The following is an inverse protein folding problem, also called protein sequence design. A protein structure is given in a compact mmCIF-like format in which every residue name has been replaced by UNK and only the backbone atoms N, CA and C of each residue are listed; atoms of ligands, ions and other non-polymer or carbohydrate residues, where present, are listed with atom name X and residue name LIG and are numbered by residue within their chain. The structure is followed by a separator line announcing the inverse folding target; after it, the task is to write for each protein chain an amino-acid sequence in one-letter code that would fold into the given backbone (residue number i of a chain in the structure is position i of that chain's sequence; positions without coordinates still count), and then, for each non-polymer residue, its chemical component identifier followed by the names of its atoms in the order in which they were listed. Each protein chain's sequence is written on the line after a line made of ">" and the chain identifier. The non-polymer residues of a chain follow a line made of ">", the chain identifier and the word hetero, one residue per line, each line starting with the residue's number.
data_IF_693201177791
#
_entry.id   IF_693201177791
#
_cell.length_a   1.000
_cell.length_b   1.000
_cell.length_c   1.000
_cell.angle_alpha   90.00
_cell.angle_beta   90.00
_cell.angle_gamma   90.00
#
_symmetry.space_group_name_H-M   'P 1'
#
loop_
_entity.id
_entity.type
_entity.pdbx_description
1 polymer ?
#
# COMPACT_ATOMS: atom_id res chain seq x y z
N UNK A 1 -0.50 18.19 -24.05
CA UNK A 1 -0.25 17.34 -23.38
C UNK A 1 0.72 17.69 -21.98
N UNK A 2 1.64 18.98 -22.43
CA UNK A 2 2.41 19.17 -21.97
C UNK A 2 1.53 20.40 -20.52
N UNK A 3 0.92 21.09 -20.87
CA UNK A 3 -0.30 22.10 -20.37
C UNK A 3 -1.12 20.95 -19.59
N UNK A 4 -1.49 19.99 -19.87
CA UNK A 4 -2.07 19.29 -18.35
C UNK A 4 -1.15 18.76 -17.69
N UNK A 5 -0.05 18.46 -17.89
CA UNK A 5 0.88 18.37 -16.99
C UNK A 5 1.74 19.16 -16.57
N UNK A 6 1.74 20.54 -16.34
CA UNK A 6 2.10 21.75 -15.93
C UNK A 6 0.63 22.27 -14.69
N UNK A 7 -0.38 21.56 -15.43
CA UNK A 7 -1.71 21.79 -14.46
C UNK A 7 -1.69 20.68 -13.48
N UNK A 8 -1.41 19.45 -13.70
CA UNK A 8 -1.46 18.41 -12.67
C UNK A 8 -0.34 18.86 -11.51
N UNK A 9 0.52 19.82 -12.35
CA UNK A 9 1.77 19.69 -11.22
C UNK A 9 1.82 20.73 -10.21
N UNK A 10 0.66 22.25 -11.09
CA UNK A 10 0.38 23.39 -9.59
C UNK A 10 -0.88 22.65 -8.67
N UNK A 11 -1.23 21.59 -8.99
CA UNK A 11 -2.59 21.12 -8.28
C UNK A 11 -1.37 19.79 -6.98
N UNK A 12 -0.51 19.63 -7.06
CA UNK A 12 0.60 19.46 -6.27
C UNK A 12 0.58 17.50 -5.86
N UNK A 13 0.43 17.09 -7.25
CA UNK A 13 0.40 15.89 -7.59
C UNK A 13 2.00 15.00 -7.99
N UNK A 14 2.31 13.98 -7.34
CA UNK A 14 3.28 13.32 -7.75
C UNK A 14 4.11 13.23 -8.87
N UNK A 15 4.95 13.01 -9.65
CA UNK A 15 5.53 12.77 -10.76
C UNK A 15 4.83 11.29 -11.27
N UNK A 16 5.12 10.49 -10.35
CA UNK A 16 4.71 9.19 -10.93
C UNK A 16 3.01 9.18 -10.82
N UNK A 17 2.48 9.97 -10.32
CA UNK A 17 0.70 10.32 -9.99
C UNK A 17 0.14 10.79 -11.58
N UNK A 18 1.12 12.07 -11.75
CA UNK A 18 1.39 12.48 -13.03
C UNK A 18 1.17 11.68 -14.58
N UNK A 19 2.67 10.71 -14.43
CA UNK A 19 2.47 10.17 -15.58
C UNK A 19 1.40 8.97 -15.66
N UNK A 20 0.75 8.57 -14.76
CA UNK A 20 -0.45 7.76 -14.52
C UNK A 20 -1.36 8.31 -14.78
N UNK A 21 -1.50 9.33 -14.42
CA UNK A 21 -2.63 10.14 -15.31
C UNK A 21 -2.77 10.52 -16.71
N UNK A 22 -2.02 11.49 -17.26
CA UNK A 22 -1.05 11.42 -18.73
C UNK A 22 -1.70 9.91 -19.44
N UNK A 23 -0.91 9.11 -19.34
CA UNK A 23 -1.04 7.56 -19.71
C UNK A 23 -2.82 7.11 -19.49
N UNK A 24 -3.38 7.63 -18.49
CA UNK A 24 -4.70 6.86 -18.92
C UNK A 24 -6.09 7.62 -19.80
N UNK A 25 -5.38 9.62 -19.36
CA UNK A 25 -6.26 10.49 -20.69
C UNK A 25 -5.74 10.36 -22.02
N UNK A 26 -4.62 10.04 -22.33
CA UNK A 26 -3.79 9.59 -23.98
C UNK A 26 -4.72 8.35 -24.09
N UNK A 27 -5.03 7.35 -23.23
CA UNK A 27 -6.17 5.93 -23.46
C UNK A 27 -7.61 6.46 -23.86
N UNK A 28 -8.24 7.58 -23.22
CA UNK A 28 -9.36 8.04 -23.58
C UNK A 28 -9.49 8.88 -24.53
N UNK A 29 -8.81 9.63 -24.57
CA UNK A 29 -8.40 10.29 -26.09
C UNK A 29 -8.02 9.17 -27.32
N UNK A 30 -7.79 8.51 -26.96
CA UNK A 30 -7.13 7.27 -28.69
C UNK A 30 -8.63 6.65 -28.35
N UNK A 31 -9.35 6.51 -27.62
CA UNK A 31 -10.77 5.94 -27.56
C UNK A 31 -11.69 7.05 -27.92
N UNK A 32 -11.34 8.48 -27.78
CA UNK A 32 -13.08 9.19 -28.74
C UNK A 32 -12.70 9.49 -30.34
N UNK A 33 -11.19 9.43 -30.60
CA UNK A 33 -10.64 9.63 -31.71
C UNK A 33 -11.43 8.32 -32.60
N UNK A 34 -10.93 7.29 -31.99
CA UNK A 34 -11.86 6.12 -32.44
C UNK A 34 -13.03 5.52 -32.67
N UNK A 35 -13.86 6.74 -32.01
CA UNK A 35 -15.31 6.84 -32.12
C UNK A 35 -16.01 8.10 -32.63
N UNK A 36 -14.90 8.99 -33.53
CA UNK A 36 -15.32 9.75 -34.13
C UNK A 36 -15.63 11.13 -33.40
N UNK A 37 -15.46 10.97 -32.19
CA UNK A 37 -15.50 12.41 -31.04
C UNK A 37 -14.27 12.84 -30.35
N UNK A 38 -13.86 14.18 -29.82
CA UNK A 38 -12.84 14.57 -29.29
C UNK A 38 -13.00 14.74 -27.64
N UNK A 39 -12.30 14.93 -27.29
CA UNK A 39 -12.57 15.17 -25.77
C UNK A 39 -12.83 16.76 -25.47
N UNK A 40 -13.18 17.65 -26.44
CA UNK A 40 -13.34 18.47 -26.17
C UNK A 40 -15.37 18.42 -26.51
N UNK A 41 -15.41 17.91 -27.61
CA UNK A 41 -16.84 17.71 -28.05
C UNK A 41 -17.68 16.22 -27.69
N UNK A 42 -16.94 15.51 -26.62
CA UNK A 42 -17.63 14.25 -26.40
C UNK A 42 -18.73 14.68 -25.31
N UNK A 43 -20.33 14.79 -25.01
CA UNK A 43 -20.93 14.26 -24.17
C UNK A 43 -21.11 13.28 -23.03
N UNK A 44 -22.23 13.59 -22.58
CA UNK A 44 -22.56 12.92 -21.68
C UNK A 44 -22.97 11.31 -22.52
N UNK A 45 -23.78 11.14 -23.31
CA UNK A 45 -23.94 9.95 -23.96
C UNK A 45 -22.40 9.19 -24.06
N UNK A 46 -22.02 10.15 -24.98
CA UNK A 46 -20.60 8.98 -25.19
C UNK A 46 -19.21 8.66 -24.13
N UNK A 47 -20.01 9.94 -22.84
CA UNK A 47 -18.91 8.90 -21.79
C UNK A 47 -19.71 7.93 -21.09
N UNK A 48 -20.86 7.82 -21.15
CA UNK A 48 -21.27 6.51 -21.13
C UNK A 48 -20.91 5.33 -21.81
N UNK A 49 -20.79 5.61 -23.12
CA UNK A 49 -20.26 4.43 -24.03
C UNK A 49 -19.16 4.19 -23.80
N UNK A 50 -17.88 5.13 -23.44
CA UNK A 50 -16.60 5.06 -22.83
C UNK A 50 -17.15 4.07 -21.55
N UNK A 51 -17.72 4.58 -20.65
CA UNK A 51 -17.81 3.19 -19.60
C UNK A 51 -18.32 1.62 -19.58
N UNK A 52 -19.48 1.45 -21.15
CA UNK A 52 -19.79 0.53 -21.16
C UNK A 52 -18.74 0.15 -21.64
N UNK A 53 -17.73 0.87 -22.90
CA UNK A 53 -16.28 0.05 -23.35
C UNK A 53 -15.56 -0.42 -22.33
N UNK A 54 -15.65 0.35 -21.03
CA UNK A 54 -14.12 -0.23 -20.01
C UNK A 54 -14.88 -1.43 -19.44
N UNK A 55 -16.26 -1.53 -18.72
CA UNK A 55 -16.68 -2.66 -18.52
C UNK A 55 -16.89 -3.60 -19.59
N UNK A 56 -16.96 -3.75 -20.67
CA UNK A 56 -16.91 -4.95 -21.86
C UNK A 56 -15.64 -5.89 -21.69
N UNK A 57 -14.51 -4.71 -21.58
CA UNK A 57 -12.86 -5.11 -21.50
C UNK A 57 -12.44 -6.00 -19.79
N UNK A 58 -13.74 -5.99 -19.49
CA UNK A 58 -13.26 -6.95 -17.88
C UNK A 58 -12.67 -6.79 -16.75
N UNK A 59 -12.63 -4.78 -16.99
CA UNK A 59 -12.22 -4.23 -16.28
C UNK A 59 -13.09 -4.14 -14.92
N UNK A 60 -12.50 -4.36 -13.39
CA UNK A 60 -13.18 -4.42 -12.58
C UNK A 60 -13.88 -3.15 -12.15
N UNK A 61 -14.91 -2.89 -11.91
CA UNK A 61 -15.61 -1.54 -11.13
C UNK A 61 -14.54 -0.52 -10.60
N UNK A 62 -13.87 -1.00 -9.83
CA UNK A 62 -13.24 -0.13 -8.93
C UNK A 62 -12.25 0.35 -9.85
N UNK A 63 -11.45 -0.51 -10.82
CA UNK A 63 -10.63 0.14 -11.96
C UNK A 63 -11.27 1.02 -12.77
N UNK A 64 -12.51 0.93 -13.13
CA UNK A 64 -13.33 1.59 -13.77
C UNK A 64 -13.65 3.31 -13.42
N UNK A 65 -13.76 2.99 -12.12
CA UNK A 65 -13.93 4.37 -11.12
C UNK A 65 -12.56 5.00 -11.14
N UNK A 66 -11.21 4.26 -10.94
CA UNK A 66 -10.24 4.64 -10.95
C UNK A 66 -10.03 5.82 -12.02
N UNK A 67 -10.10 4.91 -13.61
CA UNK A 67 -10.04 5.43 -14.69
C UNK A 67 -10.82 6.79 -15.32
N UNK A 68 -12.02 7.06 -14.40
CA UNK A 68 -12.80 7.95 -14.59
C UNK A 68 -12.87 8.85 -13.99
N UNK A 69 -12.37 8.74 -12.70
CA UNK A 69 -11.74 10.19 -11.72
C UNK A 69 -10.54 11.08 -12.56
N UNK A 70 -9.87 9.78 -12.96
CA UNK A 70 -8.44 10.48 -13.80
C UNK A 70 -9.10 11.38 -14.98
N UNK A 71 -10.01 10.67 -15.85
CA UNK A 71 -10.94 11.52 -17.33
C UNK A 71 -11.54 12.41 -16.74
N UNK A 72 -12.47 12.75 -15.17
CA UNK A 72 -12.99 13.92 -15.02
C UNK A 72 -12.31 14.81 -14.63
N UNK A 73 -10.61 14.92 -14.16
CA UNK A 73 -9.76 15.97 -13.71
C UNK A 73 -9.29 16.10 -15.32
N UNK A 74 -9.26 15.39 -16.25
CA UNK A 74 -8.65 15.55 -17.57
C UNK A 74 -9.88 17.17 -17.97
N UNK A 75 -11.01 16.45 -18.08
CA UNK A 75 -12.35 17.21 -18.26
C UNK A 75 -12.31 18.68 -17.65
N UNK A 76 -12.28 18.30 -16.52
CA UNK A 76 -12.09 19.48 -15.50
C UNK A 76 -11.04 20.67 -15.77
N UNK A 77 -9.91 20.61 -16.41
CA UNK A 77 -8.90 21.39 -16.85
C UNK A 77 -9.31 21.51 -18.17
N UNK A 78 -10.03 21.06 -19.21
CA UNK A 78 -10.67 21.74 -20.03
C UNK A 78 -11.38 22.50 -19.56
N UNK A 79 -12.35 22.74 -18.77
CA UNK A 79 -13.22 23.23 -18.37
C UNK A 79 -12.28 25.02 -17.63
N UNK A 80 -11.42 24.37 -16.85
CA UNK A 80 -10.71 25.32 -16.35
C UNK A 80 -10.24 26.55 -17.78
N UNK A 81 -9.30 25.74 -18.46
CA UNK A 81 -8.84 26.40 -19.85
C UNK A 81 -10.14 27.06 -20.64
N UNK A 82 -11.15 26.93 -20.35
CA UNK A 82 -12.36 27.51 -21.44
C UNK A 82 -11.86 26.53 -22.67
N UNK A 83 -11.43 25.28 -22.80
CA UNK A 83 -11.79 24.78 -24.18
C UNK A 83 -13.10 23.82 -24.13
N UNK A 84 -14.07 24.07 -22.69
CA UNK A 84 -14.98 23.40 -22.67
C UNK A 84 -16.19 23.76 -21.80
N UNK A 85 -17.01 23.77 -21.64
CA UNK A 85 -18.38 24.64 -20.84
C UNK A 85 -18.55 24.05 -19.53
N UNK A 86 -18.53 22.48 -20.03
CA UNK A 86 -18.64 21.78 -18.74
C UNK A 86 -18.17 21.03 -18.66
N UNK A 87 -18.31 20.14 -17.90
CA UNK A 87 -17.81 18.09 -17.48
C UNK A 87 -18.83 17.16 -17.57
N UNK A 88 -19.19 16.68 -18.16
CA UNK A 88 -20.48 15.66 -18.82
C UNK A 88 -20.23 14.60 -17.30
N UNK A 89 -19.49 14.38 -16.76
CA UNK A 89 -19.35 13.23 -16.28
C UNK A 89 -18.76 13.43 -14.85
N UNK A 90 -18.55 15.05 -14.52
CA UNK A 90 -18.73 15.45 -12.87
C UNK A 90 -19.20 14.61 -11.83
N UNK A 91 -20.14 14.36 -11.29
CA UNK A 91 -20.86 13.82 -11.12
C UNK A 91 -20.96 12.35 -10.88
N UNK A 92 -20.58 11.64 -11.96
CA UNK A 92 -21.08 9.97 -12.50
C UNK A 92 -19.87 9.41 -11.48
N UNK A 93 -19.95 8.58 -10.87
CA UNK A 93 -19.95 7.11 -9.95
C UNK A 93 -20.14 5.86 -10.77
N UNK A 94 -19.54 5.01 -10.63
CA UNK A 94 -20.29 3.28 -10.87
C UNK A 94 -20.53 3.21 -9.65
N UNK A 95 -21.46 2.88 -9.11
CA UNK A 95 -22.55 2.34 -7.97
C UNK A 95 -21.72 1.04 -7.67
N UNK A 96 -22.18 0.18 -6.64
CA UNK A 96 -21.85 -1.04 -6.32
C UNK A 96 -20.23 -2.04 -6.83
N UNK A 97 -19.45 -0.87 -6.11
CA UNK A 97 -18.00 -0.99 -5.98
C UNK A 97 -17.99 -1.31 -4.41
N UNK A 98 -18.22 -2.66 -4.20
CA UNK A 98 -18.35 -3.63 -3.27
C UNK A 98 -17.35 -2.77 -2.31
N UNK A 99 -17.11 -2.42 -0.84
CA UNK A 99 -15.99 -2.15 -0.55
C UNK A 99 -15.13 -3.87 -0.06
N UNK A 100 -13.87 -3.70 -0.15
CA UNK A 100 -12.42 -4.63 -0.12
C UNK A 100 -12.72 -4.86 1.70
N UNK A 101 -13.92 -5.90 1.71
CA UNK A 101 -13.75 -6.72 2.57
C UNK A 101 -11.99 -7.31 2.93
N UNK A 102 -10.93 -7.54 4.63
CA UNK A 102 -10.51 -7.81 3.80
C UNK A 102 -10.72 -9.68 4.45
N UNK A 103 -10.66 -10.53 3.42
CA UNK A 103 -11.19 -11.69 3.25
C UNK A 103 -9.55 -12.62 3.33
N UNK A 104 -9.41 -13.40 3.88
CA UNK A 104 -8.01 -14.55 3.68
C UNK A 104 -7.13 -13.92 4.90
N UNK A 105 -7.53 -13.02 5.84
CA UNK A 105 -6.33 -12.39 7.39
C UNK A 105 -5.79 -14.02 7.76
N UNK A 106 -4.93 -13.92 7.96
CA UNK A 106 -3.78 -14.48 8.98
C UNK A 106 -4.01 -14.20 10.72
N UNK A 107 -3.91 -15.57 11.07
CA UNK A 107 -4.03 -15.65 12.48
C UNK A 107 -2.72 -15.46 13.39
N UNK A 108 -2.48 -14.62 14.60
CA UNK A 108 -1.42 -14.43 15.09
C UNK A 108 -0.22 -15.03 15.20
N UNK A 109 -0.61 -16.46 15.55
CA UNK A 109 0.51 -17.57 15.53
C UNK A 109 1.05 -17.72 14.11
N UNK A 110 0.08 -17.83 12.79
CA UNK A 110 0.51 -18.22 11.22
C UNK A 110 1.31 -16.62 10.80
N UNK A 111 0.99 -15.62 11.60
CA UNK A 111 2.41 -14.12 11.47
C UNK A 111 3.41 -14.59 11.65
N UNK A 112 3.41 -15.13 13.14
CA UNK A 112 4.35 -15.42 13.73
C UNK A 112 5.46 -16.36 13.16
N UNK A 113 4.78 -17.72 12.65
CA UNK A 113 5.54 -18.42 12.16
C UNK A 113 6.19 -18.30 10.52
N UNK A 114 5.66 -17.15 9.67
CA UNK A 114 6.60 -16.85 8.79
C UNK A 114 7.18 -16.09 9.15
N UNK A 115 7.79 -15.27 10.09
CA UNK A 115 9.07 -14.86 10.54
C UNK A 115 9.76 -16.09 10.84
N UNK A 116 9.61 -16.82 11.73
CA UNK A 116 10.78 -18.04 12.82
C UNK A 116 10.90 -18.91 11.29
N UNK A 117 9.63 -19.35 10.56
CA UNK A 117 10.38 -20.43 9.21
C UNK A 117 11.02 -19.62 8.02
N UNK A 118 11.11 -18.50 8.35
CA UNK A 118 12.40 -17.65 7.53
C UNK A 118 13.71 -18.17 7.22
N UNK A 119 14.28 -19.63 6.31
CA UNK A 119 15.41 -19.73 6.47
C UNK A 119 16.78 -18.44 5.88
N UNK A 120 17.36 -19.01 6.97
CA UNK A 120 18.59 -18.30 7.18
C UNK A 120 20.10 -18.66 6.41
N UNK A 121 19.90 -19.87 7.66
CA UNK A 121 21.53 -20.43 7.60
C UNK A 121 21.92 -21.74 6.31
N UNK A 122 20.77 -22.76 6.10
CA UNK A 122 20.98 -23.49 4.91
C UNK A 122 21.48 -23.37 3.53
N UNK A 123 22.03 -21.99 3.38
CA UNK A 123 22.56 -21.54 2.01
C UNK A 123 24.04 -21.44 1.75
N UNK A 124 24.52 -22.29 1.03
CA UNK A 124 25.13 -22.60 0.71
C UNK A 124 26.48 -21.38 -0.06
N UNK A 125 25.60 -20.54 -0.68
CA UNK A 125 26.06 -19.39 -1.38
C UNK A 125 26.20 -18.40 -0.46
N UNK A 126 27.31 -17.52 -0.20
CA UNK A 126 27.41 -16.67 0.81
C UNK A 126 26.70 -15.42 0.89
N UNK A 127 26.53 -14.91 -0.22
CA UNK A 127 25.52 -13.62 -0.92
C UNK A 127 24.31 -13.86 -0.95
N UNK A 128 23.44 -14.79 -1.25
CA UNK A 128 22.15 -15.04 -0.51
C UNK A 128 21.79 -15.73 0.69
N UNK A 129 23.09 -16.15 1.65
CA UNK A 129 22.46 -15.86 2.92
C UNK A 129 22.79 -14.73 3.74
N UNK A 130 23.47 -13.58 2.97
CA UNK A 130 23.49 -12.13 3.94
C UNK A 130 21.94 -11.54 3.22
N UNK A 131 21.97 -12.04 2.21
CA UNK A 131 20.17 -11.41 1.75
C UNK A 131 19.18 -12.23 2.35
N UNK A 132 19.02 -13.03 2.54
CA UNK A 132 18.22 -13.59 2.82
C UNK A 132 18.26 -13.38 4.57
N UNK A 133 19.07 -12.98 5.28
CA UNK A 133 18.92 -12.29 6.55
C UNK A 133 18.62 -11.31 6.35
N UNK A 134 19.15 -10.28 5.57
CA UNK A 134 18.36 -9.16 5.30
C UNK A 134 16.28 -9.36 5.02
N UNK A 135 16.27 -10.41 4.58
CA UNK A 135 14.70 -10.44 4.06
C UNK A 135 14.13 -11.23 5.25
N UNK A 136 14.71 -11.76 6.82
CA UNK A 136 14.41 -12.13 7.48
C UNK A 136 13.85 -11.00 8.05
N UNK A 137 14.64 -9.84 8.50
CA UNK A 137 14.31 -8.49 8.90
C UNK A 137 13.25 -8.05 8.52
N UNK A 138 13.28 -7.94 7.21
CA UNK A 138 11.90 -7.66 6.08
C UNK A 138 10.52 -8.17 6.96
N UNK A 139 10.93 -9.48 6.90
CA UNK A 139 9.31 -9.94 7.09
C UNK A 139 9.10 -9.60 8.68
N UNK A 140 10.16 -9.85 8.99
CA UNK A 140 10.09 -9.03 10.91
C UNK A 140 9.22 -7.79 10.85
N UNK A 141 9.82 -6.73 10.28
CA UNK A 141 9.00 -5.56 10.55
C UNK A 141 7.79 -5.69 9.47
N UNK A 142 7.57 -6.71 8.53
CA UNK A 142 6.02 -6.87 8.32
C UNK A 142 4.53 -7.75 9.36
N UNK A 143 5.91 -8.43 9.53
CA UNK A 143 4.56 -9.09 11.08
C UNK A 143 4.33 -8.37 12.36
N UNK A 144 5.70 -7.61 12.85
CA UNK A 144 5.41 -7.04 13.85
C UNK A 144 5.00 -6.11 13.64
N UNK A 145 5.26 -4.97 12.99
CA UNK A 145 4.89 -3.48 12.62
C UNK A 145 4.14 -3.45 11.49
N UNK A 146 3.75 -4.23 11.30
CA UNK A 146 2.45 -4.34 10.33
C UNK A 146 2.95 -3.21 9.13
N UNK A 147 4.60 -2.90 8.94
CA UNK A 147 5.28 -1.89 7.48
C UNK A 147 4.81 -2.67 6.32
N UNK A 148 3.94 -1.13 5.40
CA UNK A 148 3.45 -1.47 4.21
C UNK A 148 5.00 -1.63 3.14
N UNK A 149 4.87 -1.57 1.64
CA UNK A 149 6.15 -1.67 0.96
C UNK A 149 7.03 -0.20 1.13
N UNK A 150 5.65 0.90 1.41
CA UNK A 150 6.19 2.47 0.95
C UNK A 150 6.88 2.45 2.68
N UNK A 151 6.42 2.45 3.71
CA UNK A 151 7.78 2.42 4.88
C UNK A 151 8.34 1.96 5.13
N UNK A 152 8.35 0.06 4.40
CA UNK A 152 10.31 -0.16 3.88
C UNK A 152 10.99 0.66 3.62
N UNK A 153 10.19 1.27 2.13
CA UNK A 153 11.76 2.15 0.83
C UNK A 153 11.82 3.20 1.86
N UNK A 154 11.28 3.78 2.66
CA UNK A 154 11.45 4.87 3.49
C UNK A 154 12.14 5.04 4.86
N UNK A 155 12.43 3.48 4.86
CA UNK A 155 13.40 3.16 6.74
C UNK A 155 14.71 3.56 6.02
N UNK A 156 15.48 4.28 7.33
CA UNK A 156 16.89 4.94 6.87
C UNK A 156 17.76 4.04 8.17
N UNK A 157 18.72 3.99 8.24
CA UNK A 157 19.33 3.54 9.57
C UNK A 157 19.29 4.39 10.83
N UNK A 158 19.22 5.61 11.04
CA UNK A 158 19.01 6.37 11.63
C UNK A 158 17.60 6.03 12.58
N UNK A 159 16.71 6.03 12.05
CA UNK A 159 15.21 5.80 12.37
C UNK A 159 15.16 4.38 13.09
N UNK A 160 16.16 3.40 13.23
CA UNK A 160 16.19 2.16 14.10
C UNK A 160 16.65 2.64 15.46
N UNK A 161 16.26 2.92 16.65
CA UNK A 161 16.65 2.79 18.02
C UNK A 161 16.99 1.73 18.86
N UNK A 162 17.86 0.76 18.13
CA UNK A 162 18.21 -0.70 18.88
C UNK A 162 18.62 -0.67 20.01
N UNK A 163 18.82 0.37 20.86
CA UNK A 163 19.17 0.21 22.59
C UNK A 163 18.11 0.90 23.34
N UNK A 164 16.97 1.35 22.90
CA UNK A 164 15.68 1.38 23.40
C UNK A 164 14.69 0.49 22.82
N UNK A 165 14.92 -0.45 21.79
CA UNK A 165 13.89 -1.44 21.52
C UNK A 165 13.02 -0.71 20.18
N UNK A 166 12.95 0.62 20.03
CA UNK A 166 12.06 1.08 18.90
C UNK A 166 12.28 1.49 17.32
N UNK A 167 11.58 1.66 16.78
CA UNK A 167 11.60 1.96 15.35
C UNK A 167 10.58 3.22 14.64
N UNK A 168 11.67 4.41 14.74
CA UNK A 168 10.68 5.60 14.30
C UNK A 168 10.07 5.00 12.53
N UNK A 169 8.58 4.92 12.22
CA UNK A 169 8.61 5.15 10.99
C UNK A 169 7.68 6.67 10.30
N UNK A 170 8.53 6.81 9.54
CA UNK A 170 8.39 8.54 8.83
C UNK A 170 6.85 8.24 8.19
N UNK A 171 6.29 9.32 8.60
CA UNK A 171 4.90 9.87 8.10
C UNK A 171 5.13 10.12 5.95
N UNK A 172 4.17 10.33 5.62
CA UNK A 172 4.17 10.98 4.09
C UNK A 172 2.68 11.60 3.94
N UNK A 173 2.65 12.02 2.89
CA UNK A 173 1.55 12.67 2.22
C UNK A 173 -0.22 11.76 3.08
N UNK A 174 0.14 10.81 3.27
CA UNK A 174 -1.14 9.75 3.48
C UNK A 174 -1.21 9.39 4.58
N UNK A 175 0.47 9.02 5.63
CA UNK A 175 -0.07 8.17 6.54
C UNK A 175 0.80 9.67 7.83
N UNK A 176 0.54 9.28 9.01
CA UNK A 176 1.03 9.52 9.79
C UNK A 176 2.62 9.11 10.47
N UNK A 177 3.59 10.03 10.86
CA UNK A 177 4.67 9.26 11.35
C UNK A 177 4.25 8.72 12.57
N UNK A 178 5.31 7.42 13.23
CA UNK A 178 4.96 7.25 14.37
C UNK A 178 6.35 6.12 15.15
N UNK A 179 6.49 5.68 16.11
CA UNK A 179 7.20 5.29 16.61
C UNK A 179 6.09 3.84 16.96
N UNK A 180 6.81 3.27 16.92
CA UNK A 180 6.68 1.30 17.54
C UNK A 180 7.73 0.61 17.96
N UNK A 181 7.40 -0.55 19.06
CA UNK A 181 8.31 -1.21 19.45
C UNK A 181 8.93 -2.27 19.07
N UNK A 182 10.06 -3.03 18.62
CA UNK A 182 10.61 -3.92 18.00
C UNK A 182 10.83 -5.26 19.17
N UNK A 183 10.51 -6.50 18.95
CA UNK A 183 10.24 -7.65 19.84
C UNK A 183 11.71 -7.49 20.01
N UNK A 184 12.17 -8.18 21.07
CA UNK A 184 13.35 -8.70 21.43
C UNK A 184 14.82 -9.12 20.37
N UNK A 185 13.36 -10.28 20.10
CA UNK A 185 14.58 -11.46 18.74
C UNK A 185 14.76 -10.73 17.44
N UNK A 186 13.75 -9.32 17.63
CA UNK A 186 14.65 -8.48 16.12
C UNK A 186 15.56 -7.82 16.37
N UNK A 187 15.89 -7.08 17.82
CA UNK A 187 16.69 -6.60 17.84
C UNK A 187 17.77 -6.98 17.63
N UNK A 188 18.34 -8.39 18.10
CA UNK A 188 19.60 -8.62 17.90
C UNK A 188 20.06 -8.63 16.47
N UNK A 189 18.94 -9.57 15.48
CA UNK A 189 18.80 -9.63 14.45
C UNK A 189 19.39 -8.16 13.50
N UNK A 190 18.27 -6.76 14.03
CA UNK A 190 18.72 -6.13 13.28
C UNK A 190 20.04 -5.15 13.63
N UNK A 191 20.39 -5.78 14.94
CA UNK A 191 22.36 -4.69 15.40
C UNK A 191 22.72 -5.59 14.23
N UNK A 192 22.78 -7.20 13.64
CA UNK A 192 24.19 -7.75 12.98
C UNK A 192 23.82 -7.07 11.91
N UNK A 193 22.57 -6.96 11.51
CA UNK A 193 22.24 -6.54 10.45
C UNK A 193 22.94 -5.45 9.51
N UNK A 194 22.57 -4.49 10.58
CA UNK A 194 22.98 -3.05 10.30
C UNK A 194 24.52 -2.74 9.95
N UNK A 195 25.10 -3.68 11.04
CA UNK A 195 26.87 -3.43 11.81
C UNK A 195 27.46 -4.40 10.77
N UNK A 196 27.18 -5.56 10.43
CA UNK A 196 28.14 -6.20 9.59
C UNK A 196 26.83 -6.56 8.04
N UNK A 197 26.11 -7.27 8.16
CA UNK A 197 25.28 -7.79 6.96
C UNK A 197 25.27 -6.52 6.02
N UNK A 198 24.58 -5.38 6.44
CA UNK A 198 23.96 -4.33 5.38
C UNK A 198 25.50 -4.04 4.62
N UNK A 199 26.60 -3.68 5.47
CA UNK A 199 28.10 -3.08 4.48
C UNK A 199 28.73 -4.39 3.79
N UNK A 200 28.46 -5.41 3.85
CA UNK A 200 28.60 -6.25 2.87
C UNK A 200 28.15 -6.37 2.36
N UNK A 201 26.71 -6.41 2.26
CA UNK A 201 25.85 -5.99 1.17
C UNK A 201 26.30 -5.04 -0.05
N UNK A 202 26.13 -3.83 0.98
CA UNK A 202 26.36 -2.65 0.16
C UNK A 202 27.59 -2.45 -0.78
N UNK A 203 28.70 -2.90 -0.13
CA UNK A 203 30.32 -2.97 -1.04
C UNK A 203 30.04 -4.32 -2.29
N UNK A 204 29.59 -5.33 -2.04
CA UNK A 204 28.97 -6.09 -3.01
C UNK A 204 28.09 -5.26 -4.66
N UNK A 205 27.24 -5.05 -4.01
CA UNK A 205 26.03 -4.50 -5.24
C UNK A 205 26.70 -2.64 -5.16
N UNK A 206 27.90 -2.41 -4.71
CA UNK A 206 28.75 -1.09 -4.65
C UNK A 206 27.63 0.35 -5.12
N UNK A 207 27.27 0.20 -3.56
CA UNK A 207 25.65 1.19 -3.82
C UNK A 207 25.80 1.89 -2.25
N UNK A 208 26.09 3.26 -2.00
CA UNK A 208 26.09 3.98 -1.24
C UNK A 208 24.78 4.40 -1.05
N UNK A 209 24.45 4.53 0.50
CA UNK A 209 22.34 4.64 0.47
C UNK A 209 22.59 4.46 2.21
N UNK A 210 22.02 5.64 2.65
CA UNK A 210 21.25 5.49 4.22
C UNK A 210 20.00 4.67 4.14
N UNK A 211 19.24 4.01 3.01
CA UNK A 211 18.53 3.39 3.42
C UNK A 211 18.57 2.07 4.47
N UNK A 212 17.45 1.70 5.19
CA UNK A 212 17.79 0.83 6.44
C UNK A 212 18.16 -0.47 5.63
N UNK A 213 17.69 -1.07 4.54
CA UNK A 213 16.66 -2.05 3.56
C UNK A 213 18.02 -1.72 2.21
N UNK A 214 18.57 -2.44 1.97
CA UNK A 214 19.03 -2.55 0.78
C UNK A 214 18.77 -3.68 -0.06
N UNK A 215 18.14 -3.05 -1.07
CA UNK A 215 17.48 -4.42 -2.38
C UNK A 215 18.48 -4.90 -2.86
N UNK A 216 17.97 -6.58 -3.17
CA UNK A 216 18.56 -7.63 -4.31
C UNK A 216 18.62 -6.81 -5.76
N UNK A 217 17.51 -5.91 -5.90
CA UNK A 217 17.50 -5.61 -7.83
C UNK A 217 17.58 -4.11 -7.24
N UNK A 218 16.84 -3.43 -8.71
CA UNK A 218 16.92 -2.24 -8.85
C UNK A 218 15.57 -1.10 -8.01
N UNK A 219 14.90 -2.32 -7.64
CA UNK A 219 13.65 -1.82 -6.71
C UNK A 219 13.52 -2.86 -5.59
N UNK A 220 13.82 -2.02 -3.84
CA UNK A 220 12.96 -3.07 -3.29
C UNK A 220 11.70 -3.84 -2.90
N UNK A 221 10.80 -3.39 -4.08
CA UNK A 221 9.22 -3.51 -4.51
C UNK A 221 9.51 -5.07 -4.90
N UNK A 222 10.77 -5.20 -5.83
CA UNK A 222 10.73 -7.15 -6.06
C UNK A 222 11.47 -7.69 -5.53
N UNK A 223 12.31 -7.36 -4.38
CA UNK A 223 12.74 -8.02 -3.29
C UNK A 223 11.51 -8.59 -2.36
N UNK A 224 10.79 -7.37 -2.00
CA UNK A 224 9.62 -7.99 -1.41
C UNK A 224 8.80 -9.00 -2.24
N UNK A 225 8.04 -8.87 -3.43
CA UNK A 225 7.69 -9.91 -4.62
C UNK A 225 8.22 -11.65 -3.77
N UNK A 226 9.41 -11.16 -3.96
CA UNK A 226 9.81 -12.59 -3.97
C UNK A 226 10.16 -13.00 -2.63
N UNK A 227 10.08 -12.67 -1.58
CA UNK A 227 9.96 -12.77 -0.31
C UNK A 227 8.58 -13.46 0.15
N UNK A 228 7.40 -12.69 -0.27
CA UNK A 228 6.19 -13.20 -0.88
C UNK A 228 6.20 -14.27 -1.40
N UNK A 229 6.55 -14.98 -2.14
CA UNK A 229 6.70 -16.05 -3.00
C UNK A 229 6.77 -17.27 -2.23
N UNK A 230 8.47 -16.71 -1.08
CA UNK A 230 8.73 -17.74 -0.20
C UNK A 230 8.02 -17.87 1.03
N UNK A 231 7.29 -16.95 1.34
CA UNK A 231 6.70 -17.35 2.45
C UNK A 231 5.26 -17.77 1.90
N UNK A 232 4.81 -17.72 1.00
CA UNK A 232 3.78 -18.47 0.11
C UNK A 232 3.71 -20.11 0.04
N UNK A 233 5.33 -20.37 0.22
CA UNK A 233 6.05 -22.01 0.61
C UNK A 233 5.29 -22.52 2.12
N UNK A 234 6.01 -21.55 2.92
CA UNK A 234 5.53 -22.02 4.38
C UNK A 234 3.91 -21.56 5.12
N UNK A 235 3.43 -20.52 4.53
CA UNK A 235 1.82 -20.71 4.34
C UNK A 235 1.26 -20.30 3.04
N UNK A 236 0.32 -21.21 2.48
CA UNK A 236 -0.54 -21.22 1.29
C UNK A 236 -1.28 -20.02 1.42
N UNK A 237 -1.35 -19.59 2.47
CA UNK A 237 -2.94 -18.97 2.63
C UNK A 237 -2.23 -17.18 2.20
N UNK A 238 -1.05 -17.17 2.71
CA UNK A 238 -0.17 -15.77 2.06
C UNK A 238 -0.21 -15.12 0.69
N UNK A 239 -1.41 -13.87 0.48
CA UNK A 239 -1.22 -13.28 -0.60
C UNK A 239 -0.17 -12.72 -1.07
N UNK A 240 -0.11 -11.69 -0.42
CA UNK A 240 0.68 -10.23 -0.50
C UNK A 240 0.88 -9.18 0.75
N UNK A 241 1.91 -8.17 0.57
CA UNK A 241 2.38 -8.01 1.80
C UNK A 241 0.58 -7.25 2.47
N UNK A 242 -0.26 -6.64 1.53
CA UNK A 242 -1.39 -5.86 2.25
C UNK A 242 -2.02 -6.41 2.87
N UNK A 243 -2.07 -8.11 2.69
CA UNK A 243 -2.96 -8.95 3.27
C UNK A 243 -2.37 -8.98 4.32
N UNK A 244 -0.62 -9.54 4.69
CA UNK A 244 -0.12 -9.30 6.29
C UNK A 244 -0.13 -7.94 6.97
N UNK A 245 -0.12 -6.80 6.56
CA UNK A 245 -0.58 -6.09 7.07
C UNK A 245 -1.86 -5.41 7.37
N UNK A 246 -2.70 -6.08 6.58
CA UNK A 246 -4.66 -6.60 7.13
C UNK A 246 -4.50 -7.25 8.35
N UNK A 247 -4.11 -8.24 8.50
CA UNK A 247 -3.74 -9.08 9.38
C UNK A 247 -3.24 -8.76 10.58
N UNK A 248 -1.82 -8.00 10.38
CA UNK A 248 -2.11 -7.38 11.74
C UNK A 248 -2.53 -6.27 11.93
N UNK A 249 -3.18 -5.53 11.61
CA UNK A 249 -3.66 -4.61 11.55
C UNK A 249 -5.29 -4.67 12.75
N UNK A 250 -5.74 -5.95 12.38
CA UNK A 250 -7.24 -7.07 12.40
C UNK A 250 -6.60 -7.49 13.55
N UNK A 251 -5.32 -8.20 13.79
CA UNK A 251 -5.12 -8.47 15.02
C UNK A 251 -4.88 -7.60 16.94
N UNK A 252 -4.48 -6.21 15.84
CA UNK A 252 -4.39 -5.23 17.15
C UNK A 252 -5.46 -4.88 17.64
N UNK A 253 -6.92 -4.66 16.62
CA UNK A 253 -8.23 -4.73 17.10
C UNK A 253 -8.37 -4.77 17.92
N UNK A 254 -8.16 -6.64 17.70
CA UNK A 254 -8.55 -7.58 19.09
C UNK A 254 -7.73 -7.26 20.23
N UNK A 255 -6.93 -6.44 20.49
CA UNK A 255 -6.31 -6.30 21.36
C UNK A 255 -6.01 -4.54 22.16
N UNK A 256 -6.27 -3.73 21.13
CA UNK A 256 -6.46 -2.51 21.65
C UNK A 256 -7.81 -1.86 20.97
N UNK A 257 -7.89 -0.48 21.67
CA UNK A 257 -8.52 0.35 20.87
C UNK A 257 -8.60 0.99 19.71
N UNK A 258 -9.26 1.35 18.94
CA UNK A 258 -9.59 2.21 17.60
C UNK A 258 -8.61 2.94 17.83
N UNK A 259 -8.24 3.78 18.37
CA UNK A 259 -7.43 5.30 18.11
C UNK A 259 -5.87 4.62 18.46
N UNK A 260 -5.62 3.48 19.23
CA UNK A 260 -4.23 3.29 19.21
C UNK A 260 -3.94 2.42 18.14
N UNK A 261 -5.01 1.81 17.68
CA UNK A 261 -4.79 1.03 16.47
C UNK A 261 -4.45 1.76 15.18
N UNK A 262 -5.16 3.16 15.12
CA UNK A 262 -5.22 3.99 14.19
C UNK A 262 -3.57 4.89 14.10
N UNK A 263 -3.23 4.64 15.15
CA UNK A 263 -1.55 5.20 15.61
C UNK A 263 -0.34 4.30 15.06
N UNK A 264 -0.75 2.93 15.48
CA UNK A 264 0.09 1.68 15.20
C UNK A 264 -0.11 1.46 13.65
N UNK A 265 -0.92 1.66 13.33
CA UNK A 265 -1.37 1.51 11.93
C UNK A 265 -0.64 2.72 10.93
N UNK A 266 -0.13 3.66 11.72
CA UNK A 266 -0.46 5.04 10.90
C UNK A 266 -1.45 5.27 9.85
N UNK A 267 -2.23 5.26 10.29
CA UNK A 267 -3.56 5.66 9.31
C UNK A 267 -3.78 7.56 9.41
N UNK A 268 -3.96 7.79 9.02
CA UNK A 268 -4.19 9.50 8.88
C UNK A 268 -5.96 9.81 9.36
N UNK A 269 -6.73 9.21 8.77
CA UNK A 269 -8.01 9.04 9.30
C UNK A 269 -8.73 8.06 10.05
N UNK A 270 -9.21 7.72 10.71
CA UNK A 270 -9.96 6.85 11.62
C UNK A 270 -10.88 5.67 10.94
N UNK A 271 -10.93 6.48 9.85
CA UNK A 271 -12.53 5.55 8.84
C UNK A 271 -11.23 5.17 8.06
N UNK A 272 -10.47 4.84 7.95
CA UNK A 272 -9.05 3.87 6.96
C UNK A 272 -9.05 2.82 7.95
N UNK A 273 -8.82 2.85 9.29
CA UNK A 273 -8.51 1.69 10.81
C UNK A 273 -10.42 1.06 10.58
N UNK A 274 -10.90 1.68 10.64
CA UNK A 274 -12.39 0.92 10.77
C UNK A 274 -13.06 0.51 9.46
N UNK A 275 -12.07 0.73 8.44
CA UNK A 275 -12.42 -0.45 7.98
C UNK A 275 -11.84 -2.02 7.55
N UNK A 276 -10.83 -1.94 8.90
CA UNK A 276 -10.29 -2.95 9.19
C UNK A 276 -11.29 -4.16 10.55
N UNK A 277 -12.15 -3.16 11.24
CA UNK A 277 -13.31 -3.62 12.04
C UNK A 277 -13.94 -4.57 10.85
N UNK A 278 -13.97 -5.93 11.00
CA UNK A 278 -15.63 -7.13 10.97
C UNK A 278 -16.18 -6.25 11.90
N UNK A 279 -17.54 -6.32 10.74
CA UNK A 279 -18.90 -5.97 11.34
C UNK A 279 -19.24 -7.03 12.84
N UNK A 280 -18.80 -7.18 13.65
CA UNK A 280 -18.66 -7.82 14.77
C UNK A 280 -19.75 -7.32 15.46
N UNK A 281 -21.26 -7.87 15.03
CA UNK A 281 -22.38 -7.96 15.74
C UNK A 281 -22.24 -8.45 16.68
N UNK A 282 -21.22 -9.41 17.56
CA UNK A 282 -21.07 -10.12 18.89
C UNK A 282 -20.83 -9.20 19.33
N UNK A 283 -19.41 -8.15 19.29
CA UNK A 283 -18.79 -7.11 20.18
C UNK A 283 -20.03 -5.77 20.57
N UNK A 284 -20.97 -5.64 19.43
CA UNK A 284 -22.40 -4.88 19.24
C UNK A 284 -22.86 -4.88 20.43
N UNK A 285 -23.05 -6.48 20.58
CA UNK A 285 -24.04 -6.82 21.57
C UNK A 285 -23.79 -6.63 22.55
N UNK A 286 -21.76 -7.00 23.02
CA UNK A 286 -21.58 -6.88 24.08
C UNK A 286 -21.38 -5.50 24.83
N UNK A 287 -21.26 -4.64 23.84
CA UNK A 287 -20.97 -3.09 23.95
C UNK A 287 -22.66 -2.92 24.36
N UNK A 288 -23.40 -2.96 23.73
CA UNK A 288 -25.14 -2.99 24.07
C UNK A 288 -25.65 -2.82 25.53
N UNK A 289 -25.11 -4.40 25.75
CA UNK A 289 -25.41 -5.21 27.15
C UNK A 289 -24.06 -4.31 28.12
N UNK A 290 -23.21 -3.91 27.94
CA UNK A 290 -22.22 -3.46 29.07
C UNK A 290 -22.85 -1.82 29.37
N UNK A 291 -23.37 -0.93 28.34
CA UNK A 291 -24.08 -0.08 29.04
C UNK A 291 -25.67 0.09 28.85
N UNK A 292 -26.06 -0.80 28.68
CA UNK A 292 -27.63 -0.48 28.69
C UNK A 292 -27.91 -2.58 28.82
N UNK A 293 -27.68 -3.23 30.02
CA UNK A 293 -28.31 -4.46 30.06
C UNK A 293 -29.96 -4.62 29.82
N UNK A 294 -30.06 -5.44 29.04
CA UNK A 294 -31.83 -5.42 29.10
C UNK A 294 -31.80 -6.75 30.15
N UNK A 295 -32.49 -6.29 30.96
CA UNK A 295 -32.95 -7.25 31.87
C UNK A 295 -34.00 -8.23 31.77
#
# INVERSE_FOLDING_TARGET
>A
MIDYRAYLQKKGYTETTIENYIKQVQLFIKWCNRNHTTAIDIDYKDCLKYIKYLQRKGTTKKTVNHRLGRVKVYLNYLVEENFKSENPIESTTIKGVKRIVNYNLLEADELEDLYYSYETENIKDQYHRLTAKRDRIIVGLMVYQGLSTTNLKALEVRHIEVYKGKIYVPGHKKMNARELELKPWQVIELLEYIKEIREEIKQRRKVESERLLIPNNARLSNTITNIIKKLKKTNHKVENINQIRASVITNWLGQYNLRKVQYLAGHRYISSTERYLQDDLENLHEIVNSFHPIA
#
